data_IF_436754846248
#
_entry.id   IF_436754846248
#
_cell.length_a   1.000
_cell.length_b   1.000
_cell.length_c   1.000
_cell.angle_alpha   90.00
_cell.angle_beta   90.00
_cell.angle_gamma   90.00
#
_symmetry.space_group_name_H-M   'P 1'
#
loop_
_entity.id
_entity.type
_entity.pdbx_description
1 polymer ?
#
# COMPACT_ATOMS: atom_id res chain seq x y z
N UNK A 1 -11.43 6.70 4.97
CA UNK A 1 -10.88 5.27 5.90
C UNK A 1 -11.97 4.87 6.43
N UNK A 2 -12.26 3.26 6.45
CA UNK A 2 -13.83 2.91 7.32
C UNK A 2 -13.03 1.77 7.98
N UNK A 3 -13.51 2.03 9.19
CA UNK A 3 -12.53 1.39 10.20
C UNK A 3 -13.75 -0.43 10.52
N UNK A 4 -14.89 -0.08 10.11
CA UNK A 4 -16.44 -0.92 10.29
C UNK A 4 -15.66 -1.84 9.02
N UNK A 5 -15.53 -1.48 7.90
CA UNK A 5 -15.47 -2.39 6.32
C UNK A 5 -14.09 -2.50 6.33
N UNK A 6 -12.88 -2.09 7.35
CA UNK A 6 -11.59 -2.07 7.45
C UNK A 6 -11.22 -2.04 5.95
N UNK A 7 -11.70 -0.75 5.00
CA UNK A 7 -11.19 -0.40 3.93
C UNK A 7 -10.93 0.95 4.38
N UNK A 8 -9.69 1.23 3.00
CA UNK A 8 -9.09 2.65 2.54
C UNK A 8 -9.87 3.03 1.41
N UNK A 9 -10.86 3.95 0.86
CA UNK A 9 -10.50 4.38 -0.37
C UNK A 9 -9.12 5.14 -0.91
N UNK A 10 -8.94 4.87 -1.92
CA UNK A 10 -7.22 5.63 -2.46
C UNK A 10 -8.56 6.07 -3.97
N UNK A 11 -8.54 7.59 -3.96
CA UNK A 11 -9.31 8.48 -5.13
C UNK A 11 -8.02 9.67 -5.18
N UNK A 12 -7.27 9.70 -4.70
CA UNK A 12 -6.10 10.90 -4.56
C UNK A 12 -4.99 10.54 -4.70
N UNK A 13 -4.08 11.32 -5.30
CA UNK A 13 -2.57 11.03 -6.03
C UNK A 13 -1.89 12.52 -5.30
N UNK A 14 -0.74 12.41 -4.63
CA UNK A 14 0.35 13.43 -3.92
C UNK A 14 1.20 13.40 -5.20
N UNK A 15 1.54 14.39 -5.62
CA UNK A 15 2.46 15.07 -6.78
C UNK A 15 3.29 16.18 -5.95
N UNK A 16 4.78 15.94 -6.57
CA UNK A 16 5.44 16.92 -5.85
C UNK A 16 6.25 17.20 -7.12
N UNK A 17 6.06 18.46 -7.71
CA UNK A 17 7.23 19.00 -9.16
C UNK A 17 8.09 19.81 -8.46
N UNK A 18 9.05 19.42 -8.80
CA UNK A 18 10.11 20.50 -8.54
C UNK A 18 9.91 22.13 -9.00
N UNK A 19 10.34 22.99 -7.94
CA UNK A 19 9.90 24.04 -8.05
C UNK A 19 8.43 24.51 -8.05
N UNK A 20 7.58 23.76 -7.54
CA UNK A 20 6.12 23.86 -7.39
C UNK A 20 5.66 23.32 -5.93
N UNK A 21 4.37 23.76 -5.73
CA UNK A 21 3.28 23.43 -4.36
C UNK A 21 3.25 22.25 -4.62
N UNK A 22 3.24 21.08 -3.36
CA UNK A 22 2.22 20.03 -3.83
C UNK A 22 1.19 19.70 -4.14
N UNK A 23 0.80 19.45 -5.40
CA UNK A 23 -0.70 18.80 -6.49
C UNK A 23 -0.97 17.65 -5.57
N UNK A 24 -2.28 17.98 -5.35
CA UNK A 24 -3.50 16.57 -5.11
C UNK A 24 -4.17 16.27 -6.58
N UNK A 25 -4.14 15.21 -6.95
CA UNK A 25 -4.79 14.97 -8.20
C UNK A 25 -5.72 13.66 -8.43
N UNK A 26 -6.81 13.82 -8.98
CA UNK A 26 -7.31 12.48 -8.91
C UNK A 26 -6.51 11.49 -9.59
N UNK A 27 -6.59 9.98 -9.51
CA UNK A 27 -5.70 8.85 -9.91
C UNK A 27 -6.22 9.41 -11.45
N UNK A 28 -5.00 8.88 -12.39
CA UNK A 28 -4.80 8.80 -14.02
C UNK A 28 -5.57 7.90 -14.59
N UNK A 29 -6.46 7.00 -13.91
CA UNK A 29 -6.71 5.48 -14.67
C UNK A 29 -8.10 4.97 -13.37
N UNK A 30 -8.97 4.36 -13.63
CA UNK A 30 -9.93 3.74 -12.92
C UNK A 30 -9.18 2.72 -12.36
N UNK A 31 -8.08 2.48 -12.37
CA UNK A 31 -7.71 1.16 -11.71
C UNK A 31 -6.95 2.15 -10.28
N UNK A 32 -7.28 3.35 -10.64
CA UNK A 32 -6.52 4.26 -9.54
C UNK A 32 -7.18 4.39 -8.43
N UNK A 33 -8.66 4.60 -8.65
CA UNK A 33 -9.63 4.88 -8.03
C UNK A 33 -10.03 3.04 -7.24
N UNK A 34 -9.45 2.91 -6.24
CA UNK A 34 -9.84 1.70 -5.44
C UNK A 34 -9.87 1.48 -3.89
N UNK A 35 -9.90 0.38 -3.49
CA UNK A 35 -10.15 0.02 -2.20
C UNK A 35 -9.27 -0.74 -1.76
N UNK A 36 -8.40 -0.58 -0.73
CA UNK A 36 -7.31 -1.43 0.11
C UNK A 36 -8.09 -1.94 1.44
N UNK A 37 -8.37 -3.44 1.13
CA UNK A 37 -8.65 -3.64 2.47
C UNK A 37 -7.38 -4.15 3.62
N UNK A 38 -7.40 -3.94 4.62
CA UNK A 38 -6.55 -4.12 5.87
C UNK A 38 -6.90 -5.18 6.81
N UNK A 39 -5.96 -5.59 7.92
CA UNK A 39 -6.30 -6.52 9.14
C UNK A 39 -7.08 -5.65 10.25
N UNK A 40 -7.42 -7.08 10.75
CA UNK A 40 -7.50 -6.35 12.45
C UNK A 40 -6.46 -5.33 13.02
N UNK A 41 -5.15 -5.80 12.94
CA UNK A 41 -4.13 -5.65 13.71
C UNK A 41 -3.84 -4.39 12.95
N UNK A 42 -3.97 -4.22 11.48
CA UNK A 42 -3.87 -2.97 10.97
C UNK A 42 -4.57 -1.54 11.38
N UNK A 43 -5.96 -2.22 11.79
CA UNK A 43 -7.35 -1.71 12.06
C UNK A 43 -6.74 -1.04 13.68
N UNK A 44 -6.06 -1.88 14.22
CA UNK A 44 -5.64 -1.16 15.50
C UNK A 44 -4.81 -0.31 16.10
N UNK A 45 -3.45 -0.19 14.95
CA UNK A 45 -2.45 0.40 14.57
C UNK A 45 -3.29 1.59 14.45
N UNK A 46 -3.78 2.04 12.91
CA UNK A 46 -4.31 3.21 12.26
C UNK A 46 -5.51 4.15 13.51
N UNK A 47 -6.19 3.21 14.21
CA UNK A 47 -6.66 3.52 15.64
C UNK A 47 -6.01 4.31 16.47
N UNK A 48 -5.21 4.05 16.81
CA UNK A 48 -3.85 4.51 17.58
C UNK A 48 -3.30 5.66 16.92
N UNK A 49 -2.44 5.54 15.45
CA UNK A 49 -2.02 6.69 14.90
C UNK A 49 -3.24 7.47 14.73
N UNK A 50 -4.17 7.42 14.24
CA UNK A 50 -5.61 8.52 14.52
C UNK A 50 -5.38 9.25 15.90
N UNK A 51 -5.21 8.39 16.82
CA UNK A 51 -5.47 8.95 18.32
C UNK A 51 -4.40 10.12 18.73
N UNK A 52 -2.87 9.67 18.25
CA UNK A 52 -1.87 10.48 18.13
C UNK A 52 -2.03 11.49 17.18
N UNK A 53 -2.85 11.51 16.18
CA UNK A 53 -2.96 13.06 14.84
C UNK A 53 -3.82 13.78 15.82
N UNK A 54 -4.82 13.05 16.47
CA UNK A 54 -5.78 14.20 17.31
C UNK A 54 -4.79 14.64 17.98
N UNK A 55 -4.30 14.45 18.90
CA UNK A 55 -3.53 14.87 20.49
C UNK A 55 -2.44 15.87 19.66
N UNK A 56 -1.79 15.65 18.95
CA UNK A 56 -1.19 16.44 17.77
C UNK A 56 -1.62 18.09 17.24
N UNK A 57 -3.11 17.45 16.71
CA UNK A 57 -3.51 18.81 16.55
C UNK A 57 -4.47 19.67 17.80
N UNK A 58 -4.73 19.19 18.61
CA UNK A 58 -5.22 19.56 19.56
C UNK A 58 -4.21 20.72 20.25
N UNK A 59 -3.19 19.67 20.23
CA UNK A 59 -2.12 20.59 20.88
C UNK A 59 -1.55 21.73 19.98
N UNK A 60 -1.37 21.49 18.75
CA UNK A 60 -0.84 22.78 18.03
C UNK A 60 -1.60 23.88 17.21
N UNK A 61 -3.02 23.01 16.82
CA UNK A 61 -3.82 23.76 16.37
C UNK A 61 -4.74 24.52 17.22
N UNK A 62 -5.66 23.70 18.24
CA UNK A 62 -6.57 23.76 18.86
C UNK A 62 -7.72 23.26 18.23
N UNK A 63 -7.65 22.42 17.59
CA UNK A 63 -8.86 22.15 16.62
C UNK A 63 -8.53 20.26 16.55
N UNK A 64 -9.93 19.80 16.43
CA UNK A 64 -10.57 18.31 15.97
C UNK A 64 -9.67 17.71 14.89
N UNK A 65 -9.72 16.40 14.59
CA UNK A 65 -9.40 15.77 13.50
C UNK A 65 -10.78 15.43 12.49
N UNK A 66 -10.50 16.18 11.35
CA UNK A 66 -11.65 15.89 10.43
C UNK A 66 -11.52 14.89 9.55
N UNK A 67 -12.63 14.95 8.05
CA UNK A 67 -12.36 13.87 7.37
C UNK A 67 -11.99 14.59 6.25
N UNK A 68 -11.86 15.43 6.10
CA UNK A 68 -10.80 16.75 4.81
C UNK A 68 -9.13 16.65 5.20
N UNK A 69 -9.11 16.04 6.82
CA UNK A 69 -7.24 15.87 6.78
C UNK A 69 -6.92 14.59 6.56
N UNK A 70 -5.70 15.13 5.82
CA UNK A 70 -5.05 14.10 5.57
C UNK A 70 -4.44 12.98 6.46
N UNK A 71 -4.26 11.55 5.96
CA UNK A 71 -3.79 10.60 6.72
C UNK A 71 -2.62 10.99 7.35
N UNK A 72 -1.40 10.59 6.30
CA UNK A 72 -0.11 11.80 6.67
C UNK A 72 0.07 12.85 6.17
N UNK A 73 -0.05 13.39 6.73
CA UNK A 73 0.19 15.09 7.02
C UNK A 73 1.92 15.57 7.12
N UNK A 74 1.71 16.48 6.68
CA UNK A 74 3.13 17.37 7.08
C UNK A 74 2.66 18.07 8.51
N UNK A 75 3.50 17.89 9.76
CA UNK A 75 3.27 18.41 10.38
C UNK A 75 3.56 20.24 10.78
N UNK A 76 2.81 20.84 11.33
CA UNK A 76 2.86 22.56 10.88
C UNK A 76 2.01 22.83 9.77
N UNK A 77 1.56 22.33 8.99
CA UNK A 77 1.11 22.52 7.84
C UNK A 77 -0.27 21.43 7.41
N UNK A 78 -1.03 22.19 6.85
CA UNK A 78 -2.82 21.92 6.22
C UNK A 78 -2.50 20.97 4.86
N UNK A 79 -1.24 20.02 4.61
CA UNK A 79 -0.72 19.33 3.12
C UNK A 79 -0.24 18.37 3.93
N UNK A 80 -0.27 17.44 2.61
CA UNK A 80 0.06 15.90 2.83
C UNK A 80 1.33 15.65 3.00
N UNK A 81 1.84 14.84 3.40
CA UNK A 81 3.52 14.50 3.67
C UNK A 81 3.92 13.91 2.19
N UNK A 82 4.73 14.32 1.82
CA UNK A 82 5.23 14.11 0.19
C UNK A 82 6.02 12.81 -0.04
N UNK A 83 5.70 12.37 -1.21
CA UNK A 83 6.22 11.18 -1.40
C UNK A 83 8.10 10.79 -1.14
N UNK A 84 8.76 11.69 -1.14
CA UNK A 84 10.04 11.84 -1.01
C UNK A 84 10.36 11.55 0.85
N UNK A 85 9.43 12.45 1.74
CA UNK A 85 9.58 12.16 2.91
C UNK A 85 9.31 10.66 3.33
N UNK A 86 8.22 9.51 2.35
CA UNK A 86 8.15 8.72 3.15
C UNK A 86 9.20 7.77 2.18
N UNK A 87 9.76 7.86 1.60
CA UNK A 87 11.02 7.64 1.11
C UNK A 87 12.11 7.39 2.20
N UNK A 88 12.68 8.63 2.40
CA UNK A 88 13.61 8.95 3.23
C UNK A 88 13.42 8.56 4.47
N UNK A 89 11.87 9.06 5.76
CA UNK A 89 11.50 7.38 6.57
C UNK A 89 11.77 6.18 6.70
N UNK A 90 11.48 5.87 5.49
CA UNK A 90 11.94 4.05 5.06
C UNK A 90 13.49 3.94 5.31
N UNK A 91 14.00 4.30 4.41
CA UNK A 91 15.35 4.56 4.53
C UNK A 91 16.09 4.18 5.98
N UNK A 92 15.65 5.14 6.33
CA UNK A 92 15.89 5.47 8.17
C UNK A 92 15.48 4.07 9.03
N UNK A 93 14.67 3.51 8.83
CA UNK A 93 14.04 2.52 9.32
C UNK A 93 15.03 1.35 9.01
N UNK A 94 15.35 1.38 7.74
CA UNK A 94 16.11 0.14 7.47
C UNK A 94 17.51 0.68 7.94
N UNK A 95 17.93 1.75 7.95
CA UNK A 95 19.36 1.91 8.80
C UNK A 95 18.89 1.20 10.36
N UNK A 96 18.17 1.93 10.74
CA UNK A 96 18.30 1.78 12.57
C UNK A 96 17.80 0.35 12.72
N UNK A 97 17.69 -0.68 11.78
CA UNK A 97 17.32 -2.11 12.04
C UNK A 97 18.31 -2.57 11.72
N UNK A 98 19.35 -2.49 10.73
CA UNK A 98 20.45 -2.75 10.31
C UNK A 98 19.97 -4.03 9.00
N UNK A 99 18.82 -3.30 8.09
CA UNK A 99 18.42 -3.93 7.01
C UNK A 99 18.88 -3.89 5.17
N UNK A 100 18.76 -4.06 4.68
CA UNK A 100 19.29 -4.16 2.95
C UNK A 100 19.14 -2.19 3.18
N UNK A 101 19.75 -1.56 2.70
CA UNK A 101 19.60 -0.30 2.20
C UNK A 101 19.01 -0.02 0.63
N UNK A 102 19.23 -0.83 -0.32
CA UNK A 102 18.76 -1.39 -1.24
C UNK A 102 17.26 -1.47 -1.52
N UNK A 103 16.86 -2.10 -0.71
CA UNK A 103 14.87 -2.18 -0.55
C UNK A 103 14.53 -0.40 -0.46
N UNK A 104 13.21 -0.59 -0.89
CA UNK A 104 12.46 0.38 -1.11
C UNK A 104 11.05 0.38 -0.99
N UNK A 105 10.12 1.63 -0.94
CA UNK A 105 8.91 1.18 -1.06
C UNK A 105 8.18 0.35 -2.06
N UNK A 106 8.78 0.54 -3.27
CA UNK A 106 7.96 -0.52 -4.16
C UNK A 106 8.30 -2.17 -4.19
N UNK A 107 9.88 -2.21 -3.46
CA UNK A 107 10.06 -3.60 -2.96
C UNK A 107 9.16 -3.93 -2.20
N UNK A 108 8.15 -3.67 -0.77
CA UNK A 108 7.41 -3.84 0.09
C UNK A 108 6.53 -3.99 -0.94
N UNK A 109 5.78 -3.50 -2.13
CA UNK A 109 4.36 -4.03 -2.66
C UNK A 109 4.76 -5.04 -3.41
N UNK A 110 6.04 -5.09 -3.98
CA UNK A 110 6.14 -6.25 -4.62
C UNK A 110 5.90 -7.87 -3.81
N UNK A 111 6.69 -7.54 -2.69
CA UNK A 111 6.67 -8.50 -1.54
C UNK A 111 5.50 -8.87 -1.15
N UNK A 112 4.17 -8.14 -0.79
CA UNK A 112 3.34 -8.20 -0.57
C UNK A 112 2.19 -8.78 -1.72
N UNK A 113 2.75 -8.43 -3.11
CA UNK A 113 1.89 -9.24 -4.27
C UNK A 113 2.39 -10.64 -4.31
N UNK A 114 3.68 -10.85 -3.85
CA UNK A 114 4.16 -11.96 -4.07
C UNK A 114 3.99 -13.43 -3.01
N UNK A 115 3.55 -12.94 -1.97
CA UNK A 115 2.89 -13.55 -0.82
C UNK A 115 1.15 -13.56 -1.17
N UNK A 116 0.85 -12.57 -1.88
CA UNK A 116 -0.58 -13.00 -2.01
C UNK A 116 -0.82 -14.35 -3.12
N UNK A 117 0.22 -13.99 -3.66
CA UNK A 117 0.10 -15.15 -5.23
C UNK A 117 0.19 -16.32 -4.45
N UNK A 118 1.88 -16.28 -3.79
CA UNK A 118 2.45 -17.83 -3.35
C UNK A 118 1.00 -18.21 -2.00
N UNK A 119 0.11 -17.29 -1.51
CA UNK A 119 -0.89 -17.87 -0.74
C UNK A 119 -2.09 -18.46 -1.58
N UNK A 120 -2.17 -18.06 -2.82
CA UNK A 120 -2.52 -18.79 -3.39
C UNK A 120 -3.94 -17.73 -4.19
N UNK A 121 -4.31 -16.62 -3.58
CA UNK A 121 -5.11 -15.41 -4.22
C UNK A 121 -4.32 -15.60 -5.99
N UNK A 122 -5.62 -15.02 -7.03
CA UNK A 122 -5.68 -15.13 -8.28
C UNK A 122 -4.91 -14.00 -8.44
N UNK A 123 -4.24 -13.67 -9.82
CA UNK A 123 -3.54 -12.47 -9.91
C UNK A 123 -4.60 -11.44 -10.42
N UNK A 124 -5.75 -11.65 -10.83
CA UNK A 124 -6.72 -10.66 -11.49
C UNK A 124 -6.85 -9.60 -10.39
N UNK A 125 -7.21 -10.35 -9.01
CA UNK A 125 -7.55 -9.73 -7.15
C UNK A 125 -6.50 -9.32 -7.02
N UNK A 126 -4.74 -10.03 -7.12
CA UNK A 126 -4.01 -9.17 -6.81
C UNK A 126 -3.25 -7.75 -7.17
N UNK A 127 -3.92 -7.77 -8.94
CA UNK A 127 -3.27 -6.44 -9.87
C UNK A 127 -4.32 -5.23 -9.57
N UNK A 128 -6.16 -5.80 -8.93
CA UNK A 128 -6.62 -4.90 -8.96
C UNK A 128 -6.77 -4.52 -7.52
N UNK A 129 -5.94 -5.28 -6.15
CA UNK A 129 -5.58 -3.95 -4.97
C UNK A 129 -4.11 -3.04 -5.25
N UNK A 130 -3.29 -4.10 -6.08
CA UNK A 130 -2.16 -2.99 -6.50
C UNK A 130 -2.39 -1.75 -7.20
N UNK A 131 -3.49 -1.90 -8.36
CA UNK A 131 -3.83 -0.96 -9.16
C UNK A 131 -2.91 -1.02 -10.12
N UNK A 132 -2.91 -1.86 -10.40
CA UNK A 132 -2.59 -1.85 -11.79
C UNK A 132 -3.37 -1.90 -12.76
N UNK A 133 -3.27 -0.92 -14.07
CA UNK A 133 -4.12 -0.74 -15.46
C UNK A 133 -3.81 -1.97 -16.11
N UNK A 134 -3.18 -2.94 -16.13
CA UNK A 134 -3.14 -4.36 -16.81
C UNK A 134 -2.74 -5.47 -16.00
N UNK A 135 -3.50 -6.39 -15.98
CA UNK A 135 -2.99 -7.64 -15.27
C UNK A 135 -1.58 -7.95 -15.93
N UNK A 136 -1.48 -8.02 -17.18
CA UNK A 136 0.02 -8.39 -17.56
C UNK A 136 1.11 -7.75 -16.77
N UNK A 137 0.97 -6.69 -16.67
CA UNK A 137 2.08 -5.90 -15.12
C UNK A 137 2.54 -6.68 -14.02
N UNK A 138 1.10 -7.42 -13.65
CA UNK A 138 1.36 -8.36 -12.47
C UNK A 138 2.20 -9.52 -13.02
N UNK A 139 1.57 -10.09 -14.41
CA UNK A 139 2.11 -11.36 -14.53
C UNK A 139 3.58 -11.23 -14.72
N UNK A 140 4.67 -10.27 -15.58
CA UNK A 140 5.73 -9.95 -15.75
C UNK A 140 6.64 -10.04 -14.65
N UNK A 141 5.79 -9.55 -13.29
CA UNK A 141 6.66 -9.20 -12.24
C UNK A 141 6.74 -10.51 -11.52
N UNK A 142 5.58 -11.37 -11.68
CA UNK A 142 6.02 -12.78 -10.68
C UNK A 142 5.78 -14.25 -11.33
N UNK A 143 5.93 -13.80 -12.81
CA UNK A 143 6.43 -15.15 -13.13
C UNK A 143 7.07 -16.57 -12.83
N UNK A 144 7.95 -16.13 -12.12
CA UNK A 144 9.02 -17.06 -10.97
C UNK A 144 7.93 -18.02 -9.83
N UNK A 145 6.79 -16.61 -9.41
CA UNK A 145 5.68 -17.28 -7.81
C UNK A 145 5.22 -18.33 -9.30
N UNK A 146 4.78 -18.00 -10.71
CA UNK A 146 3.84 -18.85 -11.33
C UNK A 146 4.09 -20.36 -11.66
N UNK A 147 5.58 -19.97 -11.65
CA UNK A 147 6.41 -21.57 -12.41
C UNK A 147 6.04 -22.19 -10.95
N UNK A 148 6.32 -22.13 -9.76
CA UNK A 148 6.61 -22.97 -9.01
C UNK A 148 4.72 -23.29 -8.42
N UNK A 149 3.63 -22.67 -8.92
CA UNK A 149 2.41 -22.83 -8.88
C UNK A 149 2.26 -23.84 -10.03
N UNK A 150 2.98 -23.62 -11.06
CA UNK A 150 2.65 -24.70 -12.04
C UNK A 150 2.98 -25.92 -11.73
N UNK A 151 3.88 -26.19 -10.98
CA UNK A 151 5.18 -27.23 -11.07
C UNK A 151 4.02 -28.12 -9.72
N UNK A 152 2.98 -27.25 -8.99
CA UNK A 152 2.31 -27.87 -7.21
C UNK A 152 1.35 -28.36 -8.19
N UNK A 153 0.31 -27.79 -9.11
CA UNK A 153 -0.93 -28.18 -10.06
C UNK A 153 -0.51 -29.33 -10.61
N UNK A 154 0.58 -29.14 -11.54
CA UNK A 154 0.66 -30.46 -12.01
C UNK A 154 1.26 -31.75 -11.60
N UNK A 155 2.01 -31.80 -10.51
CA UNK A 155 1.77 -32.89 -9.23
C UNK A 155 0.56 -33.31 -8.83
N UNK A 156 -0.42 -32.23 -7.80
CA UNK A 156 -1.75 -32.89 -7.77
C UNK A 156 -2.75 -32.90 -8.95
N UNK A 157 -2.27 -32.78 -10.12
CA UNK A 157 -3.24 -33.55 -11.24
C UNK A 157 -2.91 -35.57 -11.68
N UNK A 158 -0.92 -35.42 -11.16
CA UNK A 158 -0.68 -36.98 -11.43
C UNK A 158 -1.40 -37.16 -10.58
N UNK A 159 -1.79 -37.00 -9.11
CA UNK A 159 -2.16 -37.81 -8.35
C UNK A 159 -3.87 -37.79 -8.07
N UNK A 160 -4.71 -37.30 -9.27
CA UNK A 160 -6.17 -37.52 -9.59
C UNK A 160 -6.18 -38.31 -10.25
N UNK A 161 -4.93 -38.72 -11.87
CA UNK A 161 -5.50 -39.34 -12.49
C UNK A 161 -5.03 -40.27 -12.63
N UNK A 162 -4.80 -41.11 -11.55
CA UNK A 162 -4.35 -42.52 -11.10
C UNK A 162 -4.37 -43.43 -12.12
N UNK A 163 -2.75 -43.41 -12.74
CA UNK A 163 -2.49 -44.25 -13.23
C UNK A 163 -1.14 -44.90 -12.63
#
# INVERSE_FOLDING_TARGET
MDFTEKSIHICRNVVKVTGEDILVKEPKTAAGDRYVYFSLEMASLLKEYRSFCQGELELHEGRELTLEDYIFRRHGADLPMTPSTFTWRFKLILKKHGLPLDLNVHSLRHTAASLMISGGADVATVSGLLGHSQVSTTLDIYTHAFDEKKREVSAQMQGRVGV
#
